data_IF_930293079687
#
_entry.id   IF_930293079687
#
_cell.length_a   1.000
_cell.length_b   1.000
_cell.length_c   1.000
_cell.angle_alpha   90.00
_cell.angle_beta   90.00
_cell.angle_gamma   90.00
#
_symmetry.space_group_name_H-M   'P 1'
#
loop_
_entity.id
_entity.type
_entity.pdbx_description
1 polymer ?
#
# COMPACT_ATOMS: atom_id res chain seq x y z
N UNK A 1 12.27 2.54 -6.18
CA UNK A 1 12.41 3.88 -5.51
C UNK A 1 12.72 5.02 -6.34
N UNK A 2 14.37 4.69 -6.72
CA UNK A 2 14.47 6.08 -7.58
C UNK A 2 14.05 6.07 -8.78
N UNK A 3 13.37 5.18 -9.37
CA UNK A 3 12.29 5.34 -10.83
C UNK A 3 10.99 6.33 -10.63
N UNK A 4 10.65 6.25 -9.25
CA UNK A 4 9.29 6.38 -9.13
C UNK A 4 9.21 7.57 -7.86
N UNK A 5 11.08 8.10 -7.41
CA UNK A 5 10.76 9.12 -6.80
C UNK A 5 10.11 8.51 -4.91
N UNK A 6 10.52 7.69 -4.79
CA UNK A 6 10.27 7.05 -3.40
C UNK A 6 11.50 7.26 -2.82
N UNK A 7 11.59 7.51 -1.27
CA UNK A 7 12.47 7.32 -0.20
C UNK A 7 13.14 6.02 -0.02
N UNK A 8 14.30 5.96 -0.57
CA UNK A 8 15.10 4.53 -0.32
C UNK A 8 14.28 3.74 1.33
N UNK A 9 15.15 4.87 2.13
CA UNK A 9 14.77 4.88 3.88
C UNK A 9 13.44 4.16 3.96
N UNK A 10 12.35 4.79 3.16
CA UNK A 10 10.70 4.26 3.75
C UNK A 10 10.77 2.90 2.96
N UNK A 11 11.24 2.85 1.78
CA UNK A 11 10.84 1.41 1.01
C UNK A 11 11.65 0.17 1.92
N UNK A 12 12.84 0.50 2.50
CA UNK A 12 13.52 -0.32 3.32
C UNK A 12 13.17 -0.83 4.78
N UNK A 13 12.77 0.52 5.66
CA UNK A 13 11.82 0.55 6.69
C UNK A 13 10.74 -0.68 6.50
N UNK A 14 9.96 -0.18 5.36
CA UNK A 14 8.77 -1.11 5.62
C UNK A 14 9.66 -2.74 5.05
N UNK A 15 10.05 -2.75 4.28
CA UNK A 15 10.53 -3.88 3.88
C UNK A 15 11.01 -4.49 5.28
N UNK A 16 11.82 -4.18 6.14
CA UNK A 16 12.23 -4.62 7.17
C UNK A 16 11.32 -4.82 8.02
N UNK A 17 9.81 -4.04 8.35
CA UNK A 17 9.20 -4.34 9.29
C UNK A 17 8.21 -5.27 8.82
N UNK A 18 7.39 -5.11 7.78
CA UNK A 18 6.46 -6.12 7.21
C UNK A 18 6.84 -7.58 6.57
N UNK A 19 8.35 -7.69 6.66
CA UNK A 19 9.06 -8.91 6.25
C UNK A 19 9.94 -9.74 8.07
N UNK A 20 9.59 -8.43 8.74
CA UNK A 20 10.54 -9.66 10.10
C UNK A 20 11.72 -9.45 9.98
N UNK A 21 12.40 -8.56 8.74
CA UNK A 21 14.07 -8.54 8.47
C UNK A 21 13.98 -9.64 7.81
N UNK A 22 13.22 -10.36 6.29
CA UNK A 22 13.22 -11.51 6.05
C UNK A 22 13.09 -12.06 6.18
N UNK A 23 12.76 -12.43 7.75
CA UNK A 23 12.60 -13.89 8.43
C UNK A 23 10.98 -14.57 8.35
N UNK A 24 10.03 -13.75 8.20
CA UNK A 24 9.07 -14.06 7.89
C UNK A 24 8.69 -15.12 6.90
N UNK A 25 7.80 -16.27 6.95
CA UNK A 25 7.13 -17.11 6.76
C UNK A 25 6.84 -16.69 5.00
N UNK A 26 5.71 -16.24 4.58
CA UNK A 26 5.55 -15.38 3.68
C UNK A 26 7.01 -15.23 2.94
N UNK A 27 7.67 -14.04 3.35
CA UNK A 27 8.94 -13.90 2.55
C UNK A 27 10.23 -15.02 2.31
N UNK A 28 10.09 -15.89 2.84
CA UNK A 28 11.31 -17.16 2.77
C UNK A 28 10.74 -17.70 1.83
N UNK A 29 9.26 -18.09 1.64
CA UNK A 29 8.65 -19.14 0.69
C UNK A 29 8.38 -18.15 -0.85
N UNK A 30 8.15 -16.92 -0.54
CA UNK A 30 7.45 -16.44 -1.74
C UNK A 30 7.90 -15.32 -2.37
N UNK A 31 9.11 -14.83 -1.82
CA UNK A 31 10.23 -13.07 -2.01
C UNK A 31 8.91 -12.28 -1.84
N UNK A 32 7.83 -12.45 -1.27
CA UNK A 32 7.40 -10.87 -1.12
C UNK A 32 7.67 -10.21 0.38
N UNK A 33 7.94 -9.24 0.10
CA UNK A 33 8.64 -8.87 1.35
C UNK A 33 7.65 -7.71 2.10
N UNK A 34 6.62 -7.68 1.32
CA UNK A 34 5.69 -6.77 1.89
C UNK A 34 4.32 -7.15 1.40
N UNK A 35 4.26 -8.23 2.31
CA UNK A 35 2.82 -8.86 2.56
C UNK A 35 2.07 -8.22 0.92
N UNK A 36 2.20 -8.43 -0.27
CA UNK A 36 1.65 -7.69 -1.09
C UNK A 36 0.53 -9.04 -1.08
N UNK A 37 -0.99 -8.75 -1.34
CA UNK A 37 -2.03 -9.75 -2.37
C UNK A 37 -2.56 -9.15 -3.20
N UNK A 38 -3.33 -10.79 -3.97
CA UNK A 38 -3.39 -10.99 -5.07
C UNK A 38 -3.53 -9.99 -5.98
N UNK A 39 -5.13 -9.69 -5.53
CA UNK A 39 -5.83 -8.56 -5.97
C UNK A 39 -5.81 -8.37 -7.89
N UNK A 40 -6.73 -10.00 -8.49
CA UNK A 40 -6.21 -9.81 -9.84
C UNK A 40 -4.65 -10.37 -10.68
N UNK A 41 -3.95 -10.11 -9.42
CA UNK A 41 -2.40 -11.53 -10.02
C UNK A 41 -2.76 -12.25 -10.88
N UNK A 42 -1.90 -12.21 -12.26
CA UNK A 42 -1.65 -13.67 -12.92
C UNK A 42 -0.47 -14.31 -12.93
N UNK A 43 0.20 -13.76 -12.20
CA UNK A 43 1.55 -14.63 -11.82
C UNK A 43 1.26 -15.81 -10.63
N UNK A 44 2.57 -16.80 -10.29
CA UNK A 44 2.17 -16.91 -9.31
C UNK A 44 2.13 -16.95 -7.83
N UNK A 45 1.42 -17.69 -6.90
CA UNK A 45 0.60 -17.69 -5.68
C UNK A 45 1.25 -18.40 -4.49
N UNK A 46 1.58 -17.69 -3.75
CA UNK A 46 1.14 -18.65 -2.43
C UNK A 46 -0.06 -18.30 -1.19
N UNK A 47 -0.54 -19.40 -0.46
CA UNK A 47 -1.57 -19.30 0.59
C UNK A 47 -0.86 -18.87 1.58
N UNK A 48 -1.58 -18.17 2.23
CA UNK A 48 -0.53 -17.65 3.72
C UNK A 48 -2.06 -17.56 4.71
N UNK A 49 -2.11 -18.13 6.00
CA UNK A 49 -3.18 -17.65 6.94
C UNK A 49 -2.45 -16.08 7.57
N UNK A 50 -2.94 -14.94 7.50
CA UNK A 50 -2.69 -13.50 8.12
C UNK A 50 -4.00 -13.08 8.55
N UNK A 51 -4.54 -12.24 8.07
CA UNK A 51 -5.77 -11.89 7.97
C UNK A 51 -6.88 -12.72 8.54
N UNK A 52 -6.86 -13.19 7.31
CA UNK A 52 -8.14 -14.24 7.12
C UNK A 52 -7.37 -15.73 6.89
N UNK A 53 -8.33 -16.76 7.01
CA UNK A 53 -7.77 -18.41 6.56
C UNK A 53 -7.55 -18.40 5.21
N UNK A 54 -6.29 -18.62 4.57
CA UNK A 54 -6.21 -18.97 2.95
C UNK A 54 -5.74 -17.67 2.33
N UNK A 55 -5.39 -16.51 2.62
CA UNK A 55 -5.31 -15.52 1.92
C UNK A 55 -4.18 -15.71 0.54
N UNK A 56 -4.37 -15.28 -0.20
CA UNK A 56 -3.72 -15.17 -1.58
C UNK A 56 -2.43 -13.91 -1.40
N UNK A 57 -1.30 -14.32 -1.63
CA UNK A 57 -0.59 -13.16 -1.63
C UNK A 57 0.19 -13.75 -2.88
N UNK A 58 1.01 -12.52 -3.44
CA UNK A 58 1.75 -12.78 -4.55
C UNK A 58 2.94 -13.50 -4.59
N UNK A 59 3.73 -14.72 -5.37
CA UNK A 59 4.98 -15.04 -5.47
C UNK A 59 5.94 -14.82 -6.17
N UNK A 60 6.99 -14.21 -5.63
CA UNK A 60 8.16 -13.37 -6.85
C UNK A 60 9.16 -14.23 -7.18
N UNK A 61 10.18 -14.54 -8.40
CA UNK A 61 11.15 -15.54 -8.55
C UNK A 61 12.55 -14.74 -7.72
N UNK A 62 12.36 -13.34 -7.34
CA UNK A 62 13.42 -13.09 -6.70
C UNK A 62 13.34 -11.65 -5.83
N UNK A 63 13.32 -11.26 -4.81
CA UNK A 63 13.21 -10.16 -4.28
C UNK A 63 13.06 -8.74 -4.78
N UNK A 64 13.67 -8.77 -5.21
CA UNK A 64 13.91 -7.09 -6.26
C UNK A 64 12.65 -6.92 -6.98
N UNK A 65 11.82 -8.03 -7.51
CA UNK A 65 10.13 -8.01 -7.87
C UNK A 65 9.49 -7.69 -6.93
N UNK A 66 9.51 -8.13 -5.83
CA UNK A 66 8.61 -7.51 -4.64
C UNK A 66 8.96 -6.01 -4.40
N UNK A 67 9.90 -5.54 -4.15
CA UNK A 67 9.74 -4.35 -4.24
C UNK A 67 9.90 -3.27 -5.44
N UNK A 68 9.86 -3.60 -6.43
CA UNK A 68 9.35 -2.67 -7.70
C UNK A 68 7.89 -3.23 -7.40
N UNK A 69 7.25 -4.16 -7.27
CA UNK A 69 5.75 -3.75 -7.16
C UNK A 69 5.08 -2.99 -6.45
N UNK A 70 5.88 -3.37 -4.67
CA UNK A 70 5.57 -1.99 -3.95
C UNK A 70 5.82 -0.90 -4.14
N UNK A 71 6.93 -0.46 -5.20
CA UNK A 71 7.09 0.78 -6.00
C UNK A 71 6.14 0.91 -6.66
N UNK A 72 5.41 0.56 -7.24
CA UNK A 72 4.37 0.68 -8.05
C UNK A 72 2.94 0.70 -7.27
N UNK A 73 2.88 -0.32 -6.25
CA UNK A 73 1.89 0.06 -5.27
C UNK A 73 1.15 1.39 -4.64
N UNK A 74 2.29 1.73 -4.84
CA UNK A 74 2.34 2.86 -3.74
C UNK A 74 2.21 4.26 -4.82
N UNK A 75 2.98 3.85 -6.11
CA UNK A 75 2.86 5.07 -7.32
C UNK A 75 1.90 5.15 -8.20
N UNK A 76 0.88 3.80 -8.34
CA UNK A 76 0.10 3.74 -8.85
C UNK A 76 -1.47 3.99 -8.47
N UNK A 77 -1.73 4.28 -7.28
CA UNK A 77 -2.61 4.31 -6.44
C UNK A 77 -2.87 5.59 -6.24
N UNK A 78 -4.11 5.85 -6.28
CA UNK A 78 -4.51 8.12 -5.78
C UNK A 78 -4.08 8.35 -4.61
N UNK A 79 -4.87 7.65 -3.87
CA UNK A 79 -4.18 7.95 -2.27
C UNK A 79 -3.56 7.96 -2.03
N UNK A 80 -2.46 7.58 -2.41
CA UNK A 80 -0.50 7.62 -1.94
C UNK A 80 -0.32 9.14 -2.33
N UNK A 81 -0.96 9.94 -4.07
CA UNK A 81 -0.26 10.38 -4.78
C UNK A 81 -0.01 11.66 -4.00
N UNK A 82 -0.45 12.07 -3.08
CA UNK A 82 -0.01 13.35 -2.21
C UNK A 82 1.27 13.05 -1.37
N UNK A 83 1.59 11.95 -1.40
CA UNK A 83 3.21 11.31 -0.52
C UNK A 83 4.33 12.09 -1.64
N UNK A 84 4.29 12.42 -2.85
CA UNK A 84 5.54 12.50 -3.81
C UNK A 84 5.40 14.47 -3.35
N UNK A 85 3.89 14.76 -3.15
CA UNK A 85 4.64 16.49 -2.42
C UNK A 85 5.45 16.56 -1.61
N UNK A 86 5.80 15.71 -0.63
CA UNK A 86 6.88 15.91 0.09
C UNK A 86 7.97 15.95 -0.42
N UNK A 87 9.10 16.13 0.13
CA UNK A 87 10.33 16.12 0.06
C UNK A 87 11.09 14.61 0.28
N UNK A 88 11.44 14.47 -0.90
CA UNK A 88 12.16 13.30 -1.06
C UNK A 88 12.86 12.71 0.33
N UNK A 89 13.90 13.61 1.17
CA UNK A 89 14.27 13.50 2.33
C UNK A 89 13.55 13.79 3.93
N UNK A 90 12.35 13.92 3.55
CA UNK A 90 11.26 14.37 4.57
C UNK A 90 10.65 12.92 4.83
N UNK A 91 11.52 11.78 4.96
CA UNK A 91 10.67 9.93 5.28
C UNK A 91 10.00 10.28 6.55
N UNK A 92 9.91 11.20 7.56
CA UNK A 92 8.97 11.56 9.01
C UNK A 92 7.68 12.34 8.28
N UNK A 93 7.20 13.03 7.35
CA UNK A 93 6.07 13.06 6.77
C UNK A 93 5.62 11.58 5.75
N UNK A 94 6.23 11.38 5.01
CA UNK A 94 6.13 9.94 4.34
C UNK A 94 5.68 9.02 5.12
N UNK A 95 6.27 8.60 6.10
CA UNK A 95 5.94 7.78 7.56
C UNK A 95 4.32 7.98 7.70
N UNK A 96 4.01 9.14 8.45
CA UNK A 96 2.83 9.09 8.57
C UNK A 96 1.98 9.71 7.53
N UNK A 97 1.99 10.35 6.53
CA UNK A 97 1.34 9.73 5.25
C UNK A 97 1.12 8.62 4.68
N UNK A 98 1.91 7.84 4.77
CA UNK A 98 1.70 6.33 4.73
C UNK A 98 0.32 6.10 5.40
N UNK A 99 0.60 6.16 6.79
CA UNK A 99 -0.85 5.66 7.69
C UNK A 99 -2.06 6.44 7.20
N UNK A 100 -1.73 7.82 6.99
CA UNK A 100 -2.94 8.85 6.49
C UNK A 100 -3.77 8.06 5.29
N UNK A 101 -2.74 7.68 4.12
CA UNK A 101 -3.53 6.73 3.25
C UNK A 101 -3.88 5.27 3.49
N UNK A 102 -4.23 4.73 4.46
CA UNK A 102 -4.22 3.66 4.76
C UNK A 102 -3.50 2.87 4.51
N UNK A 103 -1.97 2.77 4.50
CA UNK A 103 -1.06 1.58 4.29
C UNK A 103 -1.17 0.64 5.43
N UNK A 104 -1.27 0.95 6.42
CA UNK A 104 -1.29 0.53 8.19
C UNK A 104 -2.81 0.96 8.61
N UNK A 105 -3.31 0.31 9.56
CA UNK A 105 -3.91 0.65 10.77
C UNK A 105 -3.58 1.25 11.59
N UNK A 106 -2.05 0.65 12.38
CA UNK A 106 -1.77 0.51 13.54
C UNK A 106 -0.94 2.22 13.48
N UNK A 107 -1.96 2.85 14.81
CA UNK A 107 -1.23 4.04 15.10
C UNK A 107 0.06 4.46 15.51
N UNK A 108 0.81 3.27 15.64
CA UNK A 108 2.45 3.22 15.59
C UNK A 108 2.87 3.23 14.63
N UNK A 109 2.38 2.94 13.26
CA UNK A 109 3.34 2.64 12.35
C UNK A 109 4.05 3.56 11.77
N UNK A 110 3.57 5.08 11.94
CA UNK A 110 4.77 5.72 11.95
C UNK A 110 6.12 5.58 12.25
N UNK A 111 5.96 5.84 13.63
CA UNK A 111 6.93 5.87 14.48
C UNK A 111 7.60 4.58 14.68
N UNK A 112 7.25 3.14 14.42
CA UNK A 112 8.08 2.12 13.75
C UNK A 112 8.71 2.15 12.20
N UNK A 113 8.52 2.82 12.04
CA UNK A 113 9.33 3.14 10.92
C UNK A 113 10.29 4.80 10.66
N UNK A 114 10.21 5.08 11.41
CA UNK A 114 11.00 6.55 11.82
C UNK A 114 11.83 5.52 12.49
N UNK A 115 11.83 5.05 13.75
CA UNK A 115 12.72 4.30 14.75
C UNK A 115 13.31 3.53 13.89
N UNK A 116 13.51 2.30 12.50
CA UNK A 116 13.88 2.06 12.14
C UNK A 116 14.80 2.43 11.09
N UNK A 117 14.56 3.72 10.63
CA UNK A 117 15.16 4.31 9.82
C UNK A 117 16.49 5.15 10.65
N UNK A 118 15.95 6.25 11.80
CA UNK A 118 17.03 6.35 12.50
C UNK A 118 18.07 5.41 13.07
N UNK A 119 17.46 4.50 13.66
CA UNK A 119 18.38 3.18 14.23
C UNK A 119 19.47 2.68 13.37
N UNK A 120 19.22 2.65 11.91
CA UNK A 120 19.75 1.71 10.80
C UNK A 120 20.58 2.99 10.02
N UNK A 121 20.44 4.44 10.56
CA UNK A 121 20.96 5.46 9.18
C UNK A 121 20.19 4.82 7.70
N UNK A 122 19.03 4.58 7.46
CA UNK A 122 18.83 4.36 6.15
C UNK A 122 18.41 5.55 5.41
N UNK A 123 18.50 6.69 5.54
CA UNK A 123 18.00 8.10 5.32
C UNK A 123 19.43 8.37 4.70
N UNK A 124 20.63 7.59 4.82
CA UNK A 124 21.50 8.09 3.60
C UNK A 124 21.45 7.13 2.55
N UNK A 125 20.64 6.51 2.43
CA UNK A 125 20.27 5.90 1.01
C UNK A 125 19.50 7.12 0.32
N UNK A 126 18.53 8.05 1.00
CA UNK A 126 18.08 8.58 -0.10
C UNK A 126 19.06 9.64 -0.87
N UNK A 127 19.90 9.73 -0.28
CA UNK A 127 21.08 10.44 -0.95
C UNK A 127 21.42 9.82 -2.34
N UNK A 128 21.28 8.65 -2.54
CA UNK A 128 21.11 7.62 -3.83
C UNK A 128 20.71 8.40 -5.05
N UNK A 129 18.74 8.50 -3.87
CA UNK A 129 17.65 8.81 -5.23
C UNK A 129 17.50 10.49 -5.35
N UNK A 130 18.55 11.33 -4.56
CA UNK A 130 18.61 12.75 -5.35
C UNK A 130 19.53 13.09 -5.91
N UNK A 131 21.01 12.34 -5.42
CA UNK A 131 22.39 12.92 -5.95
C UNK A 131 22.53 12.45 -7.51
N UNK A 132 22.49 10.82 -7.92
CA UNK A 132 21.82 10.32 -9.54
C UNK A 132 21.15 11.79 -9.97
N UNK A 133 21.12 11.99 -11.49
CA UNK A 133 20.20 12.41 -11.95
C UNK A 133 19.46 12.47 -12.25
N UNK A 134 18.07 13.17 -10.96
CA UNK A 134 16.82 12.55 -10.93
C UNK A 134 16.26 12.92 -12.21
N UNK A 135 15.25 11.80 -12.49
CA UNK A 135 14.75 12.31 -14.09
C UNK A 135 13.46 13.78 -13.75
N UNK A 136 14.74 14.53 -14.94
CA UNK A 136 13.91 16.00 -14.50
C UNK A 136 12.07 16.36 -14.75
N UNK A 137 11.58 14.66 -14.76
CA UNK A 137 10.50 14.98 -14.06
C UNK A 137 10.16 13.31 -13.61
N UNK A 138 10.00 13.30 -12.10
CA UNK A 138 9.17 12.27 -11.31
C UNK A 138 8.18 11.80 -12.10
N UNK A 139 7.60 11.08 -12.50
CA UNK A 139 6.17 10.80 -13.11
C UNK A 139 5.41 11.40 -12.37
N UNK A 140 4.17 11.86 -12.17
CA UNK A 140 3.03 11.79 -11.60
C UNK A 140 2.27 10.68 -10.99
N UNK A 141 2.26 10.23 -9.69
CA UNK A 141 0.99 9.36 -9.86
C UNK A 141 -0.66 9.64 -10.42
N UNK A 142 -0.75 8.98 -10.77
CA UNK A 142 -2.58 9.24 -11.07
C UNK A 142 -3.18 9.87 -10.14
N UNK A 143 -3.19 11.13 -10.70
CA UNK A 143 -4.36 11.78 -9.78
C UNK A 143 -5.90 11.88 -9.46
N UNK A 144 -6.30 10.79 -10.66
CA UNK A 144 -7.93 10.93 -10.83
C UNK A 144 -8.36 9.32 -10.86
N UNK A 145 -9.33 9.86 -9.72
CA UNK A 145 -10.11 8.08 -9.53
C UNK A 145 -11.27 8.38 -10.68
N UNK A 146 -11.34 7.53 -11.28
CA UNK A 146 -12.51 7.80 -12.26
C UNK A 146 -14.06 7.50 -11.21
N UNK A 147 -14.35 8.52 -11.18
CA UNK A 147 -15.74 8.86 -10.14
C UNK A 147 -16.74 8.51 -10.74
N UNK A 148 -17.04 7.77 -12.12
CA UNK A 148 -18.13 7.14 -12.83
C UNK A 148 -19.24 6.35 -11.86
N UNK A 149 -18.11 5.38 -11.39
CA UNK A 149 -18.58 4.13 -10.25
C UNK A 149 -19.58 5.09 -9.19
N UNK A 150 -21.07 5.04 -8.58
CA UNK A 150 -21.33 5.36 -7.59
C UNK A 150 -21.71 4.51 -6.76
N UNK A 151 -21.67 3.30 -7.15
CA UNK A 151 -22.65 1.82 -5.97
C UNK A 151 -21.47 0.62 -6.59
N UNK A 152 -21.24 0.05 -5.34
CA UNK A 152 -21.02 -0.84 -5.93
C UNK A 152 -21.76 -2.48 -5.41
N UNK A 153 -21.90 -3.80 -5.72
CA UNK A 153 -22.69 -4.64 -5.33
C UNK A 153 -21.55 -5.53 -4.95
N UNK A 154 -21.75 -6.22 -4.02
CA UNK A 154 -20.96 -7.54 -3.02
C UNK A 154 -21.02 -8.37 -3.71
N UNK A 155 -19.92 -9.34 -4.22
CA UNK A 155 -19.55 -10.51 -5.08
C UNK A 155 -19.01 -11.38 -4.25
N UNK A 156 -19.07 -12.89 -4.39
CA UNK A 156 -18.77 -13.64 -3.52
C UNK A 156 -17.25 -13.99 -3.66
N UNK A 157 -16.75 -13.90 -2.45
CA UNK A 157 -14.92 -13.49 -1.74
C UNK A 157 -14.77 -12.18 -2.54
N UNK A 158 -15.56 -11.22 -1.73
CA UNK A 158 -15.25 -9.82 -2.15
C UNK A 158 -14.91 -9.52 -0.20
N UNK A 159 -14.27 -8.95 -0.17
CA UNK A 159 -13.56 -8.18 1.40
C UNK A 159 -13.40 -6.41 1.18
N UNK A 160 -13.90 -6.28 1.78
CA UNK A 160 -13.81 -4.26 2.34
C UNK A 160 -12.31 -3.78 1.64
N UNK A 161 -11.33 -4.95 2.31
CA UNK A 161 -10.10 -4.31 1.38
C UNK A 161 -10.03 -4.56 -0.01
N UNK A 162 -10.35 -5.75 -0.53
CA UNK A 162 -10.08 -5.88 -2.32
C UNK A 162 -11.09 -4.70 -3.10
N UNK A 163 -12.42 -4.30 -2.23
CA UNK A 163 -13.01 -3.44 -2.63
C UNK A 163 -12.51 -1.89 -2.58
N UNK A 164 -11.81 -1.68 -1.47
CA UNK A 164 -11.30 -0.15 -1.79
C UNK A 164 -10.06 -0.27 -2.23
N UNK A 165 -9.47 -1.16 -2.51
CA UNK A 165 -8.29 -1.07 -3.25
C UNK A 165 -8.67 -0.97 -4.88
N UNK A 166 -9.32 -1.51 -5.39
CA UNK A 166 -10.36 -1.50 -6.61
C UNK A 166 -10.73 0.22 -6.72
N UNK A 167 -11.29 0.75 -6.14
CA UNK A 167 -11.89 2.12 -6.63
C UNK A 167 -11.15 3.03 -5.56
N UNK A 168 -9.84 2.62 -5.06
CA UNK A 168 -8.59 3.57 -4.53
C UNK A 168 -9.91 4.72 -3.23
N UNK A 169 -10.00 3.92 -2.06
CA UNK A 169 -10.87 4.17 -0.92
C UNK A 169 -9.60 3.52 -0.02
N UNK A 170 -9.91 3.64 1.25
CA UNK A 170 -9.39 3.51 2.60
C UNK A 170 -10.66 2.37 2.67
N UNK A 171 -9.98 1.19 3.78
CA UNK A 171 -11.39 0.64 3.68
C UNK A 171 -11.70 1.16 4.73
N UNK A 172 -11.21 1.96 5.83
CA UNK A 172 -12.06 3.32 6.72
C UNK A 172 -12.97 4.26 6.17
N UNK A 173 -12.36 4.45 4.96
CA UNK A 173 -13.65 5.40 3.85
C UNK A 173 -14.41 4.89 3.51
N UNK A 174 -14.46 3.87 3.31
CA UNK A 174 -15.45 2.87 2.62
C UNK A 174 -16.40 2.16 3.52
N UNK A 175 -16.07 2.28 5.07
CA UNK A 175 -16.70 2.00 6.04
C UNK A 175 -17.44 2.99 6.39
N UNK A 176 -16.89 4.34 6.77
CA UNK A 176 -17.91 6.12 6.91
C UNK A 176 -19.15 5.73 5.82
N UNK A 177 -18.25 6.27 4.44
CA UNK A 177 -19.56 5.81 3.41
C UNK A 177 -20.74 5.43 3.74
N UNK A 178 -20.45 3.95 3.90
CA UNK A 178 -21.38 2.98 4.22
C UNK A 178 -22.21 2.69 5.61
N UNK A 179 -21.67 3.15 6.83
CA UNK A 179 -21.92 3.05 8.23
C UNK A 179 -21.96 1.99 8.80
N UNK A 180 -20.72 1.49 8.26
CA UNK A 180 -20.43 -0.45 8.32
C UNK A 180 -19.19 -0.14 9.75
N UNK A 181 -20.06 -1.02 10.52
CA UNK A 181 -18.94 -1.15 11.56
C UNK A 181 -18.43 -1.71 12.05
N UNK A 182 -18.63 -3.16 11.04
CA UNK A 182 -17.56 -4.18 10.85
C UNK A 182 -17.21 -4.60 9.59
N UNK A 183 -16.65 -5.52 9.56
CA UNK A 183 -15.97 -5.48 8.09
C UNK A 183 -16.39 -6.80 7.38
N UNK A 184 -17.66 -7.29 8.31
CA UNK A 184 -18.55 -8.43 7.39
C UNK A 184 -19.27 -7.52 6.07
N UNK A 185 -18.90 -8.13 5.47
CA UNK A 185 -20.25 -8.25 3.93
C UNK A 185 -21.10 -8.92 3.87
N UNK A 186 -22.28 -8.87 3.16
CA UNK A 186 -23.09 -9.77 2.38
C UNK A 186 -22.97 -9.89 1.21
N UNK A 187 -23.03 -10.76 0.32
CA UNK A 187 -23.45 -11.09 -0.86
C UNK A 187 -24.40 -10.46 -1.23
N UNK A 188 -24.31 -9.36 -2.46
CA UNK A 188 -25.83 -8.20 -3.26
C UNK A 188 -26.10 -7.15 -2.13
N UNK A 189 -24.40 -6.99 -1.15
CA UNK A 189 -25.22 -5.83 -0.17
C UNK A 189 -24.33 -4.52 -1.05
N UNK A 190 -25.35 -3.34 -1.34
CA UNK A 190 -25.21 -2.42 -1.45
C UNK A 190 -24.39 -1.32 -1.20
N UNK A 191 -22.83 -1.23 -1.87
CA UNK A 191 -21.79 -0.13 -1.14
C UNK A 191 -21.68 1.09 -1.67
N UNK A 192 -21.44 2.17 -0.91
CA UNK A 192 -21.51 3.56 -2.06
C UNK A 192 -20.06 3.84 -1.96
N UNK A 193 -19.51 4.33 -2.80
CA UNK A 193 -18.22 4.59 -3.24
C UNK A 193 -18.22 5.84 -3.00
N UNK A 194 -19.09 7.25 -2.71
CA UNK A 194 -18.80 8.13 -2.86
C UNK A 194 -19.79 8.74 -1.87
N UNK A 195 -19.56 9.87 -1.00
CA UNK A 195 -20.75 10.45 -0.52
C UNK A 195 -22.05 10.25 -1.34
N UNK A 196 -23.01 10.34 -0.55
CA UNK A 196 -24.49 10.50 -1.29
C UNK A 196 -24.49 12.16 -0.99
N UNK A 197 -24.53 12.89 -2.75
CA UNK A 197 -24.92 13.83 -2.54
C UNK A 197 -26.94 14.39 -1.90
N UNK A 198 -26.20 15.00 -0.63
CA UNK A 198 -27.66 15.15 0.09
C UNK A 198 -28.24 16.70 -0.73
N UNK A 199 -29.06 16.28 -1.87
CA UNK A 199 -29.92 17.05 -2.07
C UNK A 199 -30.57 18.06 -0.81
#
# INVERSE_FOLDING_TARGET
>A
MRLYGIPASITIAQGILESGSGNGNLTKRSNNHFGIKCNGWQGEKVYHDDDELQECFRKYKDPKYSFRDHSLFLYERPRYAFLFNYKISDYKAWAKGLRRAGYATDRKYPDKLISLIERFHLDELDAEVINGTPPPHFPKPKSKVDYTTSVYYVKAGDTLYKISTQFNLTVEELKQLNQLKSNNLTIGQKLYLKPLNKK
#
